data_IF_268231082832
#
_entry.id   IF_268231082832
#
_cell.length_a   1.000
_cell.length_b   1.000
_cell.length_c   1.000
_cell.angle_alpha   90.00
_cell.angle_beta   90.00
_cell.angle_gamma   90.00
#
_symmetry.space_group_name_H-M   'P 1'
#
loop_
_entity.id
_entity.type
_entity.pdbx_description
1 polymer ?
#
# COMPACT_ATOMS: atom_id res chain seq x y z
N UNK A 1 -33.07 -32.56 34.28
CA UNK A 1 -32.49 -34.11 33.57
C UNK A 1 -31.13 -33.03 33.07
N UNK A 2 -30.41 -32.98 33.78
CA UNK A 2 -29.24 -32.88 33.78
C UNK A 2 -27.97 -33.28 32.85
N UNK A 3 -27.07 -32.38 31.88
CA UNK A 3 -26.04 -33.21 31.94
C UNK A 3 -25.51 -32.23 30.70
N UNK A 4 -24.16 -31.58 30.55
CA UNK A 4 -23.21 -31.98 32.15
C UNK A 4 -21.70 -30.40 31.02
N UNK A 5 -21.28 -29.88 31.95
CA UNK A 5 -20.72 -28.59 31.64
C UNK A 5 -19.12 -29.72 31.00
N UNK A 6 -18.14 -28.89 29.78
CA UNK A 6 -16.73 -28.98 29.85
C UNK A 6 -16.25 -27.85 29.75
N UNK A 7 -15.56 -27.39 31.21
CA UNK A 7 -14.58 -26.44 30.45
C UNK A 7 -13.10 -26.28 30.53
N UNK A 8 -12.37 -26.00 29.90
CA UNK A 8 -10.58 -26.34 29.73
C UNK A 8 -10.34 -25.45 29.50
N UNK A 9 -10.25 -24.79 30.50
CA UNK A 9 -8.35 -23.69 30.82
C UNK A 9 -7.12 -24.79 30.90
N UNK A 10 -6.54 -23.76 29.99
CA UNK A 10 -5.40 -24.42 29.35
C UNK A 10 -4.03 -22.61 29.66
N UNK A 11 -3.73 -21.95 30.63
CA UNK A 11 -2.45 -21.36 30.95
C UNK A 11 -1.50 -22.40 31.02
N UNK A 12 -0.31 -21.39 30.25
CA UNK A 12 0.89 -21.96 30.21
C UNK A 12 1.79 -21.13 29.27
N UNK A 13 2.32 -20.61 30.20
CA UNK A 13 3.65 -19.66 30.19
C UNK A 13 4.65 -19.88 29.22
N UNK A 14 4.50 -18.98 28.32
CA UNK A 14 6.18 -18.89 27.48
C UNK A 14 7.38 -17.79 28.44
N UNK A 15 8.75 -18.50 29.00
CA UNK A 15 9.74 -17.87 29.30
C UNK A 15 10.45 -17.46 28.05
N UNK A 16 10.41 -16.44 28.05
CA UNK A 16 11.44 -16.43 26.93
C UNK A 16 13.05 -15.50 27.47
N UNK A 17 14.08 -16.43 27.69
CA UNK A 17 15.84 -16.33 27.95
C UNK A 17 16.09 -15.49 26.96
N UNK A 18 16.63 -13.95 26.85
CA UNK A 18 17.46 -13.19 26.50
C UNK A 18 18.56 -13.42 27.37
N UNK A 19 19.75 -13.89 26.02
CA UNK A 19 20.96 -14.04 26.20
C UNK A 19 21.78 -12.92 25.63
N UNK A 20 22.09 -12.13 26.89
CA UNK A 20 23.34 -10.78 26.65
C UNK A 20 24.52 -11.64 26.26
N UNK A 21 25.02 -11.23 24.47
CA UNK A 21 26.12 -11.06 24.37
C UNK A 21 27.12 -9.62 24.97
N UNK A 22 27.55 -9.32 26.11
CA UNK A 22 29.05 -8.42 26.35
C UNK A 22 30.09 -8.84 25.74
N UNK A 23 30.78 -7.79 24.47
CA UNK A 23 31.67 -7.59 24.39
C UNK A 23 32.44 -6.35 24.86
N UNK A 24 33.39 -6.60 25.65
CA UNK A 24 33.64 -5.17 26.56
C UNK A 24 35.50 -5.27 26.30
N UNK A 25 35.93 -4.28 25.77
CA UNK A 25 37.47 -3.91 27.01
C UNK A 25 38.95 -3.61 25.48
N UNK A 26 39.01 -2.90 25.49
CA UNK A 26 40.52 -2.22 25.13
C UNK A 26 40.76 -0.93 24.25
N UNK A 27 40.94 -0.08 25.29
CA UNK A 27 41.94 1.02 25.47
C UNK A 27 43.61 1.10 24.69
N UNK A 28 43.82 2.21 24.85
CA UNK A 28 44.18 3.32 25.59
C UNK A 28 45.14 4.05 25.02
N UNK A 29 44.72 5.25 25.38
CA UNK A 29 45.95 6.75 25.66
C UNK A 29 46.21 8.38 24.72
N UNK A 30 46.00 9.19 25.95
CA UNK A 30 46.60 10.20 26.10
C UNK A 30 46.44 11.16 24.23
N UNK A 31 46.58 12.39 25.12
CA UNK A 31 46.99 13.05 26.11
C UNK A 31 46.69 14.96 26.07
N UNK A 32 46.60 15.66 27.00
CA UNK A 32 46.55 16.57 27.36
C UNK A 32 46.56 17.77 26.77
N UNK A 33 45.24 18.94 28.16
CA UNK A 33 45.91 19.82 28.42
C UNK A 33 45.27 21.43 27.75
N UNK A 34 44.39 22.51 28.89
CA UNK A 34 43.85 23.79 28.27
C UNK A 34 42.94 24.12 29.12
N UNK A 35 43.53 24.54 30.83
CA UNK A 35 42.35 24.82 31.72
C UNK A 35 42.04 26.49 30.96
N UNK A 36 41.06 27.14 31.12
CA UNK A 36 40.70 28.17 31.72
C UNK A 36 39.22 28.63 32.15
N UNK A 37 38.87 28.71 33.46
CA UNK A 37 38.10 29.06 34.49
C UNK A 37 37.92 30.31 33.88
N UNK A 38 36.60 31.20 33.96
CA UNK A 38 36.07 32.32 34.69
C UNK A 38 34.99 32.55 34.74
N UNK A 39 34.26 32.99 36.05
CA UNK A 39 33.59 33.16 36.91
C UNK A 39 32.45 34.16 37.01
N UNK A 40 31.11 34.07 37.51
CA UNK A 40 30.62 35.74 37.95
C UNK A 40 29.50 36.11 36.87
N UNK A 41 28.71 36.73 37.13
CA UNK A 41 27.54 37.13 38.43
C UNK A 41 26.05 37.28 37.91
N UNK A 42 25.90 36.73 39.08
CA UNK A 42 23.77 37.29 38.92
C UNK A 42 23.64 38.33 38.53
N UNK A 43 21.99 38.75 37.69
CA UNK A 43 21.18 39.44 38.21
C UNK A 43 19.91 39.66 36.92
N UNK A 44 18.52 39.87 38.35
CA UNK A 44 17.38 39.37 37.89
C UNK A 44 16.43 40.50 37.03
N UNK A 45 15.47 39.75 36.13
CA UNK A 45 14.18 40.88 36.08
C UNK A 45 13.73 41.89 35.20
N UNK A 46 13.14 41.82 34.25
CA UNK A 46 12.04 42.58 33.73
C UNK A 46 11.71 42.17 32.10
N UNK A 47 10.42 41.94 32.26
CA UNK A 47 9.04 42.22 31.76
C UNK A 47 9.10 42.86 30.15
N UNK A 48 8.35 42.04 29.75
CA UNK A 48 7.14 42.58 28.44
C UNK A 48 7.58 42.40 26.83
N UNK A 49 7.05 41.64 26.19
CA UNK A 49 5.67 41.42 25.40
C UNK A 49 6.18 42.05 23.99
N UNK A 50 6.00 41.66 22.62
CA UNK A 50 5.71 41.75 21.78
C UNK A 50 6.37 42.53 20.58
N UNK A 51 7.39 42.41 19.44
CA UNK A 51 7.02 43.07 18.38
C UNK A 51 7.34 41.81 17.56
N UNK A 52 6.04 41.15 16.86
CA UNK A 52 6.03 40.68 15.18
C UNK A 52 7.05 40.02 14.24
N UNK A 53 7.08 38.90 14.08
CA UNK A 53 7.47 38.82 12.72
C UNK A 53 6.39 37.99 12.63
N UNK A 54 5.80 37.69 11.88
CA UNK A 54 5.26 36.45 10.52
C UNK A 54 6.35 35.85 10.01
N UNK A 55 7.03 34.58 10.38
CA UNK A 55 7.96 33.40 9.87
C UNK A 55 7.22 32.67 9.29
N UNK A 56 7.57 32.34 7.46
CA UNK A 56 7.35 30.92 6.83
C UNK A 56 7.70 30.17 7.74
N UNK A 57 7.09 29.34 7.69
CA UNK A 57 7.09 27.87 8.67
C UNK A 57 8.14 27.01 7.67
N UNK A 58 9.44 27.34 7.99
CA UNK A 58 10.00 26.52 7.10
C UNK A 58 10.26 25.09 7.84
N UNK A 59 9.62 24.16 8.04
CA UNK A 59 10.22 22.77 7.87
C UNK A 59 10.77 21.83 9.75
N UNK A 60 9.97 22.80 10.29
CA UNK A 60 10.60 22.38 11.79
C UNK A 60 9.87 20.69 11.90
N UNK A 61 10.75 19.65 11.88
CA UNK A 61 10.93 18.81 12.34
C UNK A 61 9.75 18.36 13.63
N UNK A 62 8.53 17.51 13.74
CA UNK A 62 7.53 18.05 14.71
C UNK A 62 8.30 16.86 15.61
N UNK A 63 8.50 17.43 17.24
CA UNK A 63 8.65 16.46 17.75
C UNK A 63 7.23 15.47 18.43
N UNK A 64 7.64 14.32 17.44
CA UNK A 64 6.55 13.20 17.87
C UNK A 64 7.30 12.00 18.42
N UNK A 65 6.28 10.95 19.81
CA UNK A 65 7.07 10.00 20.28
C UNK A 65 5.72 8.82 20.48
N UNK A 66 5.76 7.89 20.60
CA UNK A 66 5.05 6.70 20.95
C UNK A 66 4.59 5.66 19.66
N UNK A 67 3.40 5.03 19.55
CA UNK A 67 3.31 3.80 19.00
C UNK A 67 2.10 4.30 17.88
N UNK A 68 2.22 4.15 16.60
CA UNK A 68 1.38 4.23 15.62
C UNK A 68 1.26 2.65 15.08
N UNK A 69 -0.12 2.59 15.06
CA UNK A 69 -1.18 1.46 14.91
C UNK A 69 -1.60 1.40 13.48
N UNK A 70 -1.17 0.77 12.39
CA UNK A 70 -2.27 0.79 11.04
C UNK A 70 -2.01 -1.04 11.01
N UNK A 71 -3.49 -1.09 9.96
CA UNK A 71 -3.41 -2.42 9.42
C UNK A 71 -3.89 -2.40 8.15
N UNK A 72 -4.08 -3.21 6.98
CA UNK A 72 -4.74 -3.23 5.74
C UNK A 72 -4.06 -4.26 4.59
N UNK A 73 -3.96 -3.38 3.34
CA UNK A 73 -3.28 -4.30 2.01
C UNK A 73 -2.00 -4.56 2.68
N UNK A 74 -1.98 -5.89 2.12
CA UNK A 74 -0.68 -7.04 2.33
C UNK A 74 0.20 -6.71 1.28
N UNK A 75 -0.70 -6.35 0.07
CA UNK A 75 0.25 -5.47 -1.12
C UNK A 75 1.30 -4.26 -0.70
N UNK A 76 1.03 -3.66 -0.10
CA UNK A 76 1.80 -2.50 0.87
C UNK A 76 2.72 -3.11 1.70
N UNK A 77 3.24 -3.87 2.11
CA UNK A 77 3.87 -4.49 3.36
C UNK A 77 5.21 -3.89 2.91
N UNK A 78 5.88 -4.49 2.04
CA UNK A 78 6.87 -3.98 1.24
C UNK A 78 7.23 -2.54 1.58
N UNK A 79 6.55 -1.66 1.17
CA UNK A 79 6.17 0.30 1.67
C UNK A 79 6.23 0.27 2.37
N UNK A 80 5.74 -0.55 3.16
CA UNK A 80 5.20 0.24 4.82
C UNK A 80 6.83 -0.39 5.31
N UNK A 81 7.40 -1.34 4.81
CA UNK A 81 8.40 -1.52 6.21
C UNK A 81 9.44 -0.56 5.63
N UNK A 82 9.65 -0.34 4.00
CA UNK A 82 9.97 1.04 3.75
C UNK A 82 10.40 2.37 4.42
N UNK A 83 8.98 2.65 4.52
CA UNK A 83 8.80 4.08 5.13
C UNK A 83 9.04 3.83 7.18
N UNK A 84 8.82 2.66 7.90
CA UNK A 84 9.15 2.55 9.06
C UNK A 84 10.32 2.60 9.08
N UNK A 85 11.23 2.20 8.30
CA UNK A 85 12.81 1.97 8.44
C UNK A 85 12.76 3.82 8.47
N UNK A 86 12.93 4.49 7.15
CA UNK A 86 13.27 5.65 7.12
C UNK A 86 12.22 6.78 8.14
N UNK A 87 11.07 6.81 8.37
CA UNK A 87 10.47 7.40 9.35
C UNK A 87 10.95 7.50 10.68
N UNK A 88 11.31 6.13 11.25
CA UNK A 88 11.92 5.66 12.56
C UNK A 88 13.51 6.17 12.66
N UNK A 89 14.14 6.41 11.68
CA UNK A 89 15.17 6.82 11.25
C UNK A 89 15.73 8.38 11.75
N UNK A 90 14.01 9.55 11.72
CA UNK A 90 14.12 10.32 11.69
C UNK A 90 13.41 10.73 13.00
N UNK A 91 12.49 10.28 12.98
CA UNK A 91 12.40 9.66 14.55
C UNK A 91 11.74 8.61 15.75
N UNK A 92 12.98 8.75 16.64
CA UNK A 92 14.03 7.60 17.43
C UNK A 92 12.64 6.97 17.84
N UNK A 93 11.93 8.06 18.69
CA UNK A 93 11.27 7.85 20.00
C UNK A 93 9.64 7.54 19.49
N UNK A 94 9.76 6.99 18.22
CA UNK A 94 8.67 6.93 17.47
C UNK A 94 8.55 5.01 16.82
N UNK A 95 7.59 4.74 17.56
CA UNK A 95 7.29 3.02 16.61
C UNK A 95 5.76 3.00 15.99
N UNK A 96 6.22 2.59 14.51
CA UNK A 96 5.15 2.44 13.38
C UNK A 96 4.79 0.61 13.09
N UNK A 97 3.72 0.40 13.52
CA UNK A 97 3.16 -1.08 13.31
C UNK A 97 2.36 -0.93 12.12
N UNK A 98 2.33 -2.16 11.60
CA UNK A 98 1.56 -2.27 10.58
C UNK A 98 1.14 -3.98 10.55
N UNK A 99 -0.38 -4.75 10.58
CA UNK A 99 -0.56 -5.56 10.29
C UNK A 99 -1.39 -5.83 8.60
N UNK A 100 -0.85 -6.32 7.98
CA UNK A 100 -0.99 -6.96 6.19
C UNK A 100 -1.94 -7.77 6.18
N UNK A 101 -3.16 -7.48 7.02
CA UNK A 101 -4.61 -8.17 6.75
C UNK A 101 -5.49 -8.47 5.70
N UNK A 102 -5.15 -7.14 4.91
CA UNK A 102 -5.63 -7.03 3.65
C UNK A 102 -6.34 -6.02 3.35
N UNK A 103 -6.64 -5.72 1.89
CA UNK A 103 -7.34 -4.24 2.13
C UNK A 103 -8.87 -3.58 2.95
N UNK A 104 -9.82 -5.11 2.59
CA UNK A 104 -10.67 -4.92 3.88
C UNK A 104 -10.64 -5.08 5.00
N UNK A 105 -10.02 -6.29 5.66
CA UNK A 105 -9.79 -6.51 7.27
C UNK A 105 -8.89 -4.86 7.30
N UNK A 106 -7.99 -4.05 6.48
CA UNK A 106 -7.71 -2.94 7.08
C UNK A 106 -8.90 -1.70 7.18
N UNK A 107 -9.57 -2.02 6.11
CA UNK A 107 -11.13 -0.91 6.50
C UNK A 107 -11.82 -1.04 7.73
N UNK A 108 -11.90 -2.39 7.71
CA UNK A 108 -12.84 -2.91 8.97
C UNK A 108 -12.41 -2.45 10.54
N UNK A 109 -10.95 -2.97 10.49
CA UNK A 109 -10.37 -2.17 11.40
C UNK A 109 -10.19 -1.14 12.17
N UNK A 110 -10.04 -0.15 10.87
CA UNK A 110 -9.73 1.90 10.82
C UNK A 110 -11.40 1.73 11.26
N UNK A 111 -12.37 1.42 10.11
CA UNK A 111 -13.40 2.00 10.81
C UNK A 111 -14.22 1.45 12.10
N UNK A 112 -13.29 0.32 12.82
CA UNK A 112 -14.26 -0.17 14.18
C UNK A 112 -13.23 0.26 15.45
N UNK A 113 -12.29 1.26 14.97
CA UNK A 113 -11.43 1.73 15.78
C UNK A 113 -10.07 1.43 16.30
N UNK A 114 -9.99 0.14 15.99
CA UNK A 114 -8.99 -0.58 16.39
C UNK A 114 -7.28 -0.40 15.60
N UNK A 115 -7.38 0.58 14.74
CA UNK A 115 -6.17 1.62 14.00
C UNK A 115 -6.14 2.94 14.16
N UNK A 116 -4.98 3.76 13.87
CA UNK A 116 -5.14 5.40 13.81
C UNK A 116 -5.10 5.07 12.45
N UNK A 117 -4.68 4.43 11.58
CA UNK A 117 -4.94 4.69 9.96
C UNK A 117 -4.94 3.12 9.41
N UNK A 118 -5.71 2.95 8.42
CA UNK A 118 -5.77 2.07 7.40
C UNK A 118 -4.90 2.18 5.62
N UNK A 119 -4.32 0.91 5.44
CA UNK A 119 -3.71 1.08 3.79
C UNK A 119 -4.93 -0.01 3.12
N UNK A 120 -5.08 0.61 2.13
CA UNK A 120 -6.21 0.15 1.57
C UNK A 120 -6.00 0.44 -0.32
N UNK A 121 -6.23 -0.85 -1.33
CA UNK A 121 -5.97 -0.71 -2.23
C UNK A 121 -7.29 0.04 -3.07
N UNK A 122 -8.21 0.03 -2.33
CA UNK A 122 -9.76 0.63 -2.94
C UNK A 122 -9.61 1.79 -1.71
N UNK A 123 -10.41 3.28 -1.93
CA UNK A 123 -11.02 4.19 -1.16
C UNK A 123 -12.13 3.60 -0.62
N UNK A 124 -12.40 4.14 0.50
CA UNK A 124 -13.64 3.85 1.16
C UNK A 124 -14.86 4.23 0.33
N UNK A 125 -15.44 3.70 0.15
CA UNK A 125 -16.90 3.06 -0.50
C UNK A 125 -17.74 4.42 0.17
N UNK A 126 -18.99 4.38 -0.55
CA UNK A 126 -20.38 6.14 0.00
C UNK A 126 -20.58 5.34 1.67
N UNK A 127 -20.43 3.70 1.52
CA UNK A 127 -21.20 3.62 2.89
C UNK A 127 -20.63 3.78 4.14
N UNK A 128 -19.04 3.06 3.69
CA UNK A 128 -17.62 3.66 4.96
C UNK A 128 -17.05 4.79 5.22
N UNK A 129 -17.01 5.86 4.36
CA UNK A 129 -17.34 7.14 4.00
C UNK A 129 -18.55 8.02 5.18
N UNK A 130 -19.60 7.27 4.62
CA UNK A 130 -20.41 7.56 6.21
C UNK A 130 -20.50 7.12 7.38
N UNK A 131 -19.98 5.99 7.43
CA UNK A 131 -19.38 5.36 8.86
C UNK A 131 -17.96 6.13 9.16
N UNK A 132 -17.36 6.08 8.36
CA UNK A 132 -15.99 7.34 8.98
C UNK A 132 -16.71 8.50 9.65
N UNK A 133 -17.23 9.32 9.70
CA UNK A 133 -17.99 10.42 10.45
C UNK A 133 -18.23 9.71 11.77
N UNK A 134 -18.52 8.65 11.72
CA UNK A 134 -19.21 8.30 13.42
C UNK A 134 -17.46 7.83 13.98
N UNK A 135 -16.85 7.21 13.25
CA UNK A 135 -15.49 6.75 13.55
C UNK A 135 -14.25 7.84 13.91
N UNK A 136 -14.14 8.63 13.18
CA UNK A 136 -13.43 9.82 13.32
C UNK A 136 -13.92 11.11 14.53
N UNK A 137 -13.33 11.44 15.24
CA UNK A 137 -13.67 12.27 16.18
C UNK A 137 -14.24 13.89 15.46
N UNK A 138 -14.91 14.66 15.60
CA UNK A 138 -14.78 15.71 14.82
C UNK A 138 -16.79 15.40 14.11
N UNK A 139 -16.57 16.07 13.35
CA UNK A 139 -17.85 15.99 11.83
C UNK A 139 -17.78 16.10 10.25
N UNK A 140 -15.84 15.79 10.29
CA UNK A 140 -15.40 15.90 8.86
C UNK A 140 -14.81 14.24 8.42
N UNK A 141 -14.88 13.16 9.19
CA UNK A 141 -14.74 12.63 8.76
C UNK A 141 -13.41 11.55 8.39
N UNK A 142 -13.09 10.38 7.51
CA UNK A 142 -12.12 10.07 7.04
C UNK A 142 -11.80 10.74 5.33
N UNK A 143 -10.48 10.31 4.83
CA UNK A 143 -9.88 10.59 4.04
C UNK A 143 -9.11 9.68 3.33
N UNK A 144 -8.87 9.76 2.26
CA UNK A 144 -7.99 8.43 1.24
C UNK A 144 -7.20 9.66 0.46
N UNK A 145 -5.74 8.94 0.91
CA UNK A 145 -4.78 9.77 0.66
C UNK A 145 -3.39 8.73 -0.45
N UNK A 146 -3.72 8.58 -1.65
CA UNK A 146 -2.75 7.89 -3.03
C UNK A 146 -1.60 8.12 -2.51
N UNK A 147 -0.87 7.40 -1.86
CA UNK A 147 0.59 7.42 -1.55
C UNK A 147 1.52 6.12 -1.92
N UNK A 148 0.95 5.34 -2.34
CA UNK A 148 1.53 3.70 -3.33
C UNK A 148 0.55 3.58 -4.28
N UNK A 149 1.58 3.52 -5.61
CA UNK A 149 0.94 3.14 -6.58
C UNK A 149 1.90 2.01 -7.06
N UNK A 150 1.43 1.08 -7.47
CA UNK A 150 2.66 0.04 -7.86
C UNK A 150 2.01 -1.01 -8.98
N UNK A 151 2.70 -1.02 -10.17
CA UNK A 151 1.56 -2.27 -10.93
C UNK A 151 0.89 -2.82 -10.62
N UNK A 152 0.32 -3.95 -10.99
CA UNK A 152 -0.35 -5.00 -10.82
C UNK A 152 0.20 -6.00 -11.78
N UNK A 153 1.23 -6.82 -11.82
CA UNK A 153 1.68 -7.76 -12.77
C UNK A 153 1.14 -9.28 -13.03
N UNK A 154 -0.24 -9.41 -14.36
CA UNK A 154 -0.54 -10.59 -14.44
C UNK A 154 1.23 -11.55 -14.89
N UNK A 155 1.67 -12.39 -13.59
CA UNK A 155 2.41 -13.26 -13.34
C UNK A 155 2.41 -14.66 -13.73
N UNK A 156 2.90 -15.41 -14.35
CA UNK A 156 2.93 -16.58 -14.53
C UNK A 156 3.76 -17.91 -14.43
N UNK A 157 3.86 -18.98 -14.85
CA UNK A 157 4.87 -19.73 -14.87
C UNK A 157 4.83 -21.08 -15.87
N UNK A 158 5.92 -20.82 -16.80
CA UNK A 158 5.89 -21.12 -17.63
C UNK A 158 7.43 -21.62 -17.74
N UNK A 159 8.00 -23.14 -18.44
CA UNK A 159 9.39 -23.49 -18.73
C UNK A 159 9.99 -22.43 -19.72
N UNK A 160 11.00 -21.50 -19.99
CA UNK A 160 11.54 -21.13 -20.37
C UNK A 160 10.80 -19.53 -21.14
N UNK A 161 9.71 -18.92 -20.60
CA UNK A 161 8.90 -17.84 -21.23
C UNK A 161 9.27 -17.10 -19.96
N UNK A 162 9.61 -15.90 -20.32
CA UNK A 162 9.67 -15.11 -19.52
C UNK A 162 8.61 -13.73 -19.72
N UNK A 163 8.13 -13.67 -21.06
CA UNK A 163 7.25 -12.69 -21.43
C UNK A 163 6.02 -12.93 -22.24
N UNK A 164 4.75 -12.67 -22.05
CA UNK A 164 4.12 -12.77 -23.40
C UNK A 164 3.44 -11.59 -23.64
N UNK A 165 2.53 -11.05 -24.43
CA UNK A 165 1.84 -9.93 -25.21
C UNK A 165 0.61 -10.76 -25.20
N UNK A 166 -0.40 -9.81 -24.05
CA UNK A 166 -2.19 -10.41 -24.24
C UNK A 166 -2.70 -9.31 -24.58
N UNK A 167 -3.99 -8.84 -25.44
CA UNK A 167 -5.25 -8.24 -25.08
C UNK A 167 -5.51 -8.31 -24.05
N UNK A 168 -6.42 -7.28 -23.59
CA UNK A 168 -7.61 -7.43 -22.49
C UNK A 168 -8.33 -8.47 -22.66
N UNK A 169 -8.62 -8.73 -23.54
CA UNK A 169 -9.86 -10.29 -23.39
C UNK A 169 -9.43 -11.22 -23.44
N UNK A 170 -7.91 -11.53 -24.08
CA UNK A 170 -7.30 -13.10 -23.36
C UNK A 170 -7.04 -12.92 -22.00
N UNK A 171 -6.25 -11.63 -20.96
CA UNK A 171 -6.24 -11.34 -19.70
C UNK A 171 -7.79 -11.97 -19.33
N UNK A 172 -8.42 -11.29 -19.46
CA UNK A 172 -9.77 -11.85 -19.12
C UNK A 172 -10.26 -13.38 -18.79
N UNK A 173 -10.18 -13.68 -20.42
CA UNK A 173 -10.36 -14.73 -20.73
C UNK A 173 -9.93 -16.06 -19.69
N UNK A 174 -8.39 -15.83 -19.30
CA UNK A 174 -7.52 -16.47 -18.36
C UNK A 174 -8.61 -17.00 -16.81
N UNK A 175 -8.72 -15.38 -16.55
CA UNK A 175 -9.39 -15.30 -15.07
C UNK A 175 -10.94 -15.71 -15.06
N UNK A 176 -11.92 -15.68 -16.48
CA UNK A 176 -13.14 -16.36 -16.51
C UNK A 176 -13.11 -17.61 -17.13
N UNK A 177 -11.89 -18.56 -17.24
CA UNK A 177 -12.03 -19.71 -17.21
C UNK A 177 -12.04 -20.04 -19.04
N UNK A 178 -12.84 -19.43 -19.63
CA UNK A 178 -12.55 -19.85 -21.19
C UNK A 178 -11.83 -19.81 -21.88
N UNK A 179 -10.26 -19.68 -21.26
CA UNK A 179 -9.17 -19.43 -22.35
C UNK A 179 -8.38 -20.93 -20.99
N UNK A 180 -8.02 -22.30 -21.57
CA UNK A 180 -8.11 -22.94 -20.64
C UNK A 180 -6.42 -23.89 -20.98
N UNK A 181 -5.78 -23.59 -21.89
CA UNK A 181 -4.94 -24.17 -22.23
C UNK A 181 -3.32 -22.83 -22.60
N UNK A 182 -2.41 -23.27 -22.65
CA UNK A 182 -1.34 -22.29 -22.87
C UNK A 182 -1.14 -21.98 -24.64
N UNK A 183 -1.04 -22.84 -25.20
CA UNK A 183 -1.09 -23.42 -26.75
C UNK A 183 -2.53 -22.29 -27.16
N UNK A 184 -3.38 -22.32 -26.85
CA UNK A 184 -4.54 -21.07 -27.20
C UNK A 184 -4.37 -20.65 -28.50
N UNK A 185 -4.96 -20.51 -29.53
CA UNK A 185 -4.98 -19.78 -30.51
C UNK A 185 -5.08 -18.32 -30.42
N UNK A 186 -5.77 -17.72 -29.39
CA UNK A 186 -5.85 -16.71 -29.01
C UNK A 186 -4.71 -15.93 -28.36
N UNK A 187 -3.64 -17.31 -27.35
CA UNK A 187 -2.27 -16.62 -27.09
C UNK A 187 -1.64 -16.57 -28.13
N UNK A 188 -1.80 -17.77 -29.12
CA UNK A 188 -1.00 -17.87 -29.88
C UNK A 188 -0.68 -16.63 -31.37
N UNK A 189 -2.18 -16.34 -31.55
CA UNK A 189 -1.76 -15.26 -32.37
C UNK A 189 -0.85 -13.75 -32.23
N UNK A 190 -1.21 -13.59 -30.75
CA UNK A 190 -0.45 -12.38 -30.15
C UNK A 190 1.15 -12.87 -30.11
N UNK A 191 1.45 -13.64 -30.37
CA UNK A 191 2.83 -14.13 -29.61
C UNK A 191 3.59 -14.60 -30.84
N UNK A 192 3.50 -14.22 -32.24
CA UNK A 192 4.68 -14.82 -33.28
C UNK A 192 5.68 -15.32 -33.13
N UNK A 193 6.18 -16.73 -32.89
CA UNK A 193 7.42 -17.15 -33.07
C UNK A 193 7.73 -17.64 -31.52
N UNK A 194 6.92 -17.78 -30.61
CA UNK A 194 7.02 -18.03 -29.57
C UNK A 194 6.90 -19.56 -29.41
N UNK A 195 6.89 -20.56 -28.97
CA UNK A 195 6.29 -21.98 -28.96
C UNK A 195 6.11 -22.21 -27.69
N UNK A 196 4.70 -21.85 -27.47
CA UNK A 196 3.62 -22.05 -26.49
C UNK A 196 3.26 -23.64 -26.21
N UNK A 197 3.16 -23.98 -24.55
CA UNK A 197 3.35 -25.71 -24.35
C UNK A 197 1.79 -25.86 -24.54
N UNK A 198 1.68 -27.32 -24.21
CA UNK A 198 0.57 -27.89 -24.64
C UNK A 198 0.21 -28.37 -23.14
N UNK A 199 0.03 -27.04 -22.45
CA UNK A 199 -0.39 -27.02 -20.80
C UNK A 199 -1.62 -26.17 -20.18
N UNK A 200 -2.38 -26.81 -19.33
CA UNK A 200 -3.10 -26.52 -18.90
C UNK A 200 -2.93 -24.93 -17.67
N UNK A 201 -4.02 -23.99 -18.17
CA UNK A 201 -4.17 -23.11 -17.43
C UNK A 201 -4.17 -23.33 -15.74
N UNK A 202 -3.95 -22.69 -15.50
CA UNK A 202 -4.29 -22.69 -13.49
C UNK A 202 -4.45 -21.61 -12.88
N UNK A 203 -5.40 -20.78 -12.72
CA UNK A 203 -6.01 -19.52 -12.67
C UNK A 203 -5.79 -19.08 -11.17
N UNK A 204 -4.91 -18.36 -10.83
CA UNK A 204 -4.70 -18.10 -9.37
C UNK A 204 -5.12 -16.72 -8.88
N UNK A 205 -5.97 -16.99 -7.95
CA UNK A 205 -6.87 -15.51 -6.95
C UNK A 205 -6.38 -15.38 -5.86
N UNK A 206 -7.11 -14.06 -5.15
CA UNK A 206 -6.75 -13.81 -3.89
C UNK A 206 -7.82 -14.56 -3.56
N UNK A 207 -7.91 -15.38 -1.84
CA UNK A 207 -8.96 -16.06 -0.90
C UNK A 207 -9.11 -14.92 -0.02
N UNK A 208 -8.72 -14.01 0.26
CA UNK A 208 -9.16 -12.76 1.09
C UNK A 208 -9.61 -11.50 0.35
N UNK A 209 -10.78 -10.82 1.00
CA UNK A 209 -10.95 -9.31 0.65
C UNK A 209 -10.11 -8.28 0.36
N UNK A 210 -9.82 -8.30 -0.71
CA UNK A 210 -8.85 -7.89 -1.23
C UNK A 210 -8.90 -6.61 -2.43
N UNK A 211 -8.45 -5.57 -1.97
CA UNK A 211 -8.55 -4.69 -3.24
C UNK A 211 -7.15 -4.75 -4.42
N UNK A 212 -6.17 -5.75 -4.57
CA UNK A 212 -5.64 -5.84 -5.62
C UNK A 212 -6.65 -6.70 -6.59
N UNK A 213 -7.25 -8.02 -6.09
CA UNK A 213 -8.18 -8.32 -6.66
C UNK A 213 -9.29 -7.47 -7.62
N UNK A 214 -9.76 -6.56 -6.74
CA UNK A 214 -10.64 -5.13 -7.11
C UNK A 214 -10.31 -4.67 -8.18
N UNK A 215 -8.60 -4.25 -8.07
CA UNK A 215 -7.97 -3.04 -9.12
C UNK A 215 -7.96 -3.94 -10.80
N UNK A 216 -7.51 -5.26 -10.28
CA UNK A 216 -7.28 -6.01 -11.18
C UNK A 216 -8.72 -6.71 -12.31
N UNK A 217 -10.08 -6.57 -11.32
CA UNK A 217 -10.94 -7.10 -11.74
C UNK A 217 -11.81 -5.48 -12.62
N UNK A 218 -11.47 -4.79 -11.98
CA UNK A 218 -11.78 -3.26 -12.58
C UNK A 218 -11.05 -3.19 -13.74
N UNK A 219 -10.19 -3.10 -14.10
CA UNK A 219 -9.54 -2.92 -15.54
C UNK A 219 -10.57 -4.27 -16.43
N UNK A 220 -10.30 -5.46 -16.05
CA UNK A 220 -11.12 -6.37 -16.75
C UNK A 220 -12.58 -5.94 -16.97
N UNK A 221 -12.94 -5.39 -16.29
CA UNK A 221 -14.34 -5.19 -16.30
C UNK A 221 -14.79 -4.02 -17.03
N UNK A 222 -13.68 -3.10 -17.41
CA UNK A 222 -14.23 -1.96 -18.52
C UNK A 222 -13.67 -2.06 -19.32
N UNK A 223 -12.41 -2.80 -20.00
CA UNK A 223 -11.74 -2.91 -21.00
C UNK A 223 -11.82 -4.07 -21.41
N UNK A 224 -12.58 -5.15 -21.03
CA UNK A 224 -13.11 -6.41 -21.48
C UNK A 224 -14.14 -6.63 -21.15
N UNK A 225 -15.50 -5.96 -21.41
CA UNK A 225 -16.81 -6.16 -20.73
C UNK A 225 -17.61 -7.53 -21.39
N UNK A 226 -17.22 -7.56 -22.23
CA UNK A 226 -17.86 -9.06 -23.27
C UNK A 226 -17.50 -10.13 -22.42
N UNK A 227 -16.31 -10.18 -22.14
CA UNK A 227 -15.58 -11.60 -21.46
C UNK A 227 -15.59 -11.62 -20.00
N UNK A 228 -15.50 -10.20 -19.57
CA UNK A 228 -15.26 -10.40 -17.79
C UNK A 228 -17.14 -9.66 -17.47
N UNK A 229 -17.84 -10.48 -17.45
CA UNK A 229 -19.01 -9.61 -16.81
C UNK A 229 -19.40 -9.40 -15.23
N UNK A 230 -18.60 -9.69 -14.49
CA UNK A 230 -18.49 -9.91 -12.99
C UNK A 230 -18.49 -8.42 -12.32
N UNK A 231 -17.57 -7.31 -13.29
CA UNK A 231 -17.72 -6.32 -12.92
C UNK A 231 -16.40 -5.88 -11.52
N UNK A 232 -15.85 -4.87 -11.19
CA UNK A 232 -15.21 -5.10 -10.11
C UNK A 232 -15.37 -5.80 -8.77
N UNK A 233 -14.12 -7.26 -8.15
CA UNK A 233 -14.39 -7.74 -7.30
C UNK A 233 -13.64 -8.06 -6.16
N UNK A 234 -13.95 -7.47 -5.00
CA UNK A 234 -12.75 -7.86 -3.83
C UNK A 234 -13.21 -9.03 -3.17
N UNK A 235 -14.20 -9.60 -3.13
CA UNK A 235 -14.42 -11.18 -3.18
C UNK A 235 -14.20 -12.18 -3.72
N UNK A 236 -13.73 -13.17 -4.23
CA UNK A 236 -13.11 -13.99 -5.84
C UNK A 236 -15.06 -14.93 -5.15
N UNK A 237 -15.97 -15.26 -6.29
CA UNK A 237 -16.56 -15.50 -6.53
C UNK A 237 -16.25 -17.06 -6.60
N UNK A 238 -17.13 -18.41 -5.71
CA UNK A 238 -16.47 -19.65 -5.64
C UNK A 238 -17.05 -20.19 -6.83
N UNK A 239 -17.91 -19.30 -7.69
CA UNK A 239 -18.41 -20.21 -8.93
C UNK A 239 -17.65 -20.33 -10.20
N UNK A 240 -16.68 -18.91 -10.00
CA UNK A 240 -15.19 -18.70 -10.92
C UNK A 240 -14.60 -19.71 -11.19
N UNK A 241 -14.16 -20.80 -9.92
CA UNK A 241 -12.77 -21.32 -9.86
C UNK A 241 -11.78 -21.47 -9.84
N UNK A 242 -10.68 -21.35 -10.15
CA UNK A 242 -9.37 -21.07 -10.05
C UNK A 242 -8.83 -21.93 -8.21
N UNK A 243 -7.32 -21.45 -8.02
CA UNK A 243 -6.89 -21.81 -7.03
C UNK A 243 -6.64 -20.14 -5.72
N UNK A 244 -7.03 -20.29 -4.92
CA UNK A 244 -7.49 -19.15 -3.65
C UNK A 244 -5.77 -19.32 -2.98
N UNK A 245 -4.92 -18.20 -3.21
CA UNK A 245 -3.93 -17.72 -2.64
C UNK A 245 -4.67 -16.65 -1.37
N UNK A 246 -3.80 -16.71 -0.47
CA UNK A 246 -3.91 -15.53 1.17
C UNK A 246 -2.97 -14.67 1.14
N UNK A 247 -3.61 -13.32 0.62
CA UNK A 247 -2.30 -11.97 0.57
C UNK A 247 -2.01 -12.37 -0.80
N UNK A 248 -1.43 -11.61 -0.91
CA UNK A 248 -0.56 -11.13 -2.60
C UNK A 248 0.98 -12.48 -2.48
N UNK A 249 1.37 -12.55 -0.94
CA UNK A 249 2.54 -13.54 -0.81
C UNK A 249 2.10 -15.10 -1.34
N UNK A 250 0.40 -15.44 -0.37
CA UNK A 250 0.12 -17.20 -1.21
C UNK A 250 -0.50 -16.73 -2.77
N UNK A 251 -0.52 -15.95 -3.15
CA UNK A 251 -0.76 -16.14 -4.84
C UNK A 251 0.41 -16.24 -5.27
N UNK A 252 1.80 -15.45 -5.13
CA UNK A 252 3.06 -15.76 -5.91
C UNK A 252 3.13 -17.20 -5.08
N UNK A 253 3.36 -17.26 -4.28
CA UNK A 253 3.92 -19.02 -4.00
C UNK A 253 3.10 -20.02 -5.03
N UNK A 254 1.79 -19.87 -4.55
CA UNK A 254 1.24 -20.49 -5.87
C UNK A 254 1.14 -20.91 -7.28
N UNK A 255 1.87 -19.38 -7.73
CA UNK A 255 2.39 -19.34 -9.18
C UNK A 255 3.66 -20.08 -9.24
N UNK A 256 4.45 -19.83 -8.18
CA UNK A 256 5.66 -20.71 -8.15
C UNK A 256 5.76 -21.87 -8.40
N UNK A 257 4.53 -22.43 -7.30
CA UNK A 257 4.99 -24.05 -7.31
C UNK A 257 4.11 -24.65 -8.40
N UNK A 258 2.58 -24.01 -8.71
CA UNK A 258 2.71 -24.39 -10.12
C UNK A 258 2.79 -24.53 -11.81
N UNK A 259 3.16 -25.42 -12.18
CA UNK A 259 3.63 -25.41 -13.85
C UNK A 259 2.66 -24.74 -14.71
N UNK A 260 2.58 -23.99 -15.32
CA UNK A 260 1.23 -23.58 -15.90
C UNK A 260 0.15 -22.75 -15.23
N UNK A 261 0.76 -21.90 -13.89
CA UNK A 261 -0.04 -21.28 -13.44
C UNK A 261 0.06 -19.74 -13.88
N UNK A 262 -1.08 -18.91 -13.61
CA UNK A 262 -1.12 -17.82 -14.04
C UNK A 262 -1.77 -16.86 -12.51
N UNK A 263 -1.64 -15.89 -12.59
CA UNK A 263 -2.38 -14.51 -11.35
C UNK A 263 -1.91 -13.70 -11.67
N UNK A 264 -2.52 -13.11 -10.47
CA UNK A 264 -2.23 -11.44 -10.31
C UNK A 264 -1.55 -10.81 -9.09
N UNK A 265 -0.69 -10.02 -9.16
CA UNK A 265 0.17 -9.86 -7.74
C UNK A 265 0.67 -8.12 -8.04
N UNK A 266 1.26 -7.94 -6.76
CA UNK A 266 1.59 -6.49 -6.77
C UNK A 266 3.04 -6.65 -7.33
N UNK A 267 3.72 -5.89 -8.44
CA UNK A 267 4.76 -6.57 -9.14
C UNK A 267 6.32 -6.57 -8.40
N UNK A 268 6.26 -5.91 -7.01
CA UNK A 268 6.80 -6.36 -5.87
C UNK A 268 7.30 -7.41 -5.58
N UNK A 269 6.42 -8.40 -5.29
CA UNK A 269 6.62 -9.47 -5.18
C UNK A 269 6.51 -10.90 -5.94
N UNK A 270 6.33 -10.21 -6.83
CA UNK A 270 6.51 -11.61 -7.87
C UNK A 270 7.67 -12.07 -8.51
N UNK A 271 8.65 -11.40 -8.32
CA UNK A 271 9.95 -11.63 -8.15
C UNK A 271 10.63 -12.97 -9.70
N UNK A 272 10.89 -13.45 -9.91
CA UNK A 272 11.53 -13.70 -11.32
C UNK A 272 10.62 -14.45 -12.45
N UNK A 273 9.04 -14.65 -12.01
CA UNK A 273 7.78 -15.15 -12.64
C UNK A 273 8.13 -14.46 -13.84
N UNK A 274 7.37 -14.98 -15.22
CA UNK A 274 7.32 -14.76 -16.49
C UNK A 274 5.74 -13.52 -16.30
N UNK A 275 5.80 -12.58 -17.14
CA UNK A 275 5.07 -11.57 -17.19
C UNK A 275 4.16 -11.78 -18.02
N UNK A 276 3.46 -10.42 -18.04
CA UNK A 276 2.29 -10.30 -19.45
C UNK A 276 2.46 -8.77 -19.89
N UNK A 277 2.53 -8.60 -20.96
CA UNK A 277 2.99 -7.33 -21.46
C UNK A 277 1.25 -6.96 -22.13
N UNK A 278 0.59 -6.28 -21.45
CA UNK A 278 -0.86 -5.98 -21.64
C UNK A 278 -1.00 -5.05 -22.97
N UNK A 279 -2.30 -5.50 -24.02
CA UNK A 279 -2.82 -4.35 -24.93
C UNK A 279 -2.99 -3.22 -24.13
N UNK A 280 -2.54 -1.79 -24.92
CA UNK A 280 -2.74 -0.55 -24.56
C UNK A 280 -3.50 0.05 -25.70
N UNK A 281 -4.76 0.78 -25.99
CA UNK A 281 -4.35 1.25 -26.92
C UNK A 281 -4.05 0.13 -28.68
N UNK A 282 -3.25 0.32 -29.81
CA UNK A 282 -2.41 -0.39 -30.22
C UNK A 282 -0.77 -1.20 -30.22
N UNK A 283 -0.83 -0.83 -29.03
CA UNK A 283 0.56 -1.47 -28.58
C UNK A 283 0.59 -2.15 -27.38
N UNK A 284 1.65 -2.80 -27.10
CA UNK A 284 1.97 -3.98 -25.41
C UNK A 284 2.53 -2.95 -24.87
N UNK A 285 2.31 -2.83 -23.78
CA UNK A 285 2.68 -2.22 -22.89
C UNK A 285 3.50 -3.40 -21.44
N UNK A 286 4.60 -3.77 -21.35
CA UNK A 286 5.38 -4.46 -20.34
C UNK A 286 5.03 -3.38 -18.83
N UNK A 287 4.48 -4.03 -17.73
CA UNK A 287 4.55 -3.51 -16.52
C UNK A 287 6.26 -2.76 -16.26
N UNK A 288 5.85 -1.55 -15.33
CA UNK A 288 7.11 -0.89 -14.54
C UNK A 288 6.25 -0.14 -14.23
N UNK A 289 7.00 0.65 -12.90
CA UNK A 289 6.80 1.84 -11.82
C UNK A 289 6.52 2.83 -12.54
N UNK A 290 7.27 3.42 -13.29
CA UNK A 290 6.96 4.34 -14.43
C UNK A 290 5.85 4.87 -14.79
N UNK A 291 5.27 3.49 -15.54
CA UNK A 291 4.35 3.68 -16.79
C UNK A 291 3.28 3.21 -15.64
N UNK A 292 2.98 2.69 -14.33
CA UNK A 292 1.77 2.65 -13.22
C UNK A 292 2.02 3.70 -12.75
N UNK A 293 2.80 4.53 -12.02
CA UNK A 293 2.93 6.05 -12.09
C UNK A 293 2.16 6.71 -12.52
N UNK A 294 2.19 7.08 -13.59
CA UNK A 294 1.33 7.68 -14.90
C UNK A 294 0.15 7.98 -14.53
N UNK A 295 -0.32 6.56 -14.41
CA UNK A 295 -2.08 6.43 -14.06
C UNK A 295 -2.79 7.83 -13.39
N UNK A 296 -1.65 8.10 -11.90
CA UNK A 296 -2.58 9.08 -11.17
C UNK A 296 -3.08 10.53 -12.02
N UNK A 297 -2.21 10.64 -12.75
CA UNK A 297 -1.98 12.15 -13.37
C UNK A 297 -3.23 12.13 -14.70
N UNK A 298 -3.57 10.98 -15.16
CA UNK A 298 -4.62 10.73 -15.96
C UNK A 298 -6.33 10.32 -15.13
N UNK A 299 -5.89 10.39 -14.07
CA UNK A 299 -7.39 9.79 -13.16
C UNK A 299 -8.20 10.41 -12.77
N UNK A 300 -8.87 11.17 -13.26
CA UNK A 300 -9.80 12.80 -12.24
C UNK A 300 -10.72 11.69 -11.40
N UNK A 301 -10.82 12.70 -9.89
CA UNK A 301 -10.65 12.52 -8.58
C UNK A 301 -12.23 11.58 -8.97
N UNK A 302 -12.59 11.12 -7.48
CA UNK A 302 -13.53 10.23 -7.75
C UNK A 302 -14.55 11.33 -7.24
N UNK A 303 -16.01 11.56 -7.83
CA UNK A 303 -17.08 12.57 -6.93
C UNK A 303 -17.27 12.20 -5.81
N UNK A 304 -18.00 13.05 -5.31
CA UNK A 304 -18.98 13.20 -3.66
C UNK A 304 -18.02 13.05 -2.76
N UNK A 305 -16.97 13.58 -3.11
CA UNK A 305 -15.59 13.31 -1.93
C UNK A 305 -14.92 14.69 -1.89
N UNK A 306 -14.71 15.05 -0.45
CA UNK A 306 -14.30 16.17 0.30
C UNK A 306 -12.74 16.73 -0.35
N UNK A 307 -12.61 17.97 0.35
CA UNK A 307 -11.46 18.67 -0.36
C UNK A 307 -10.34 18.41 -0.11
N UNK A 308 -10.30 17.91 0.96
CA UNK A 308 -9.52 16.94 1.36
C UNK A 308 -8.67 15.52 1.33
N UNK A 309 -9.50 14.96 0.26
CA UNK A 309 -10.08 13.49 0.14
C UNK A 309 -9.64 13.49 -1.70
N UNK A 310 -8.49 12.66 -1.74
CA UNK A 310 -7.94 12.58 -2.88
C UNK A 310 -8.07 11.04 -3.44
N UNK A 311 -9.25 10.11 -3.04
CA UNK A 311 -9.27 9.04 -4.05
C UNK A 311 -9.61 9.44 -5.42
N UNK A 312 -9.49 8.95 -6.38
CA UNK A 312 -9.52 8.89 -7.66
C UNK A 312 -10.36 7.41 -8.54
N UNK A 313 -10.65 7.86 -9.64
CA UNK A 313 -11.20 7.07 -10.61
C UNK A 313 -10.50 6.63 -11.75
N UNK A 314 -9.64 5.42 -11.02
CA UNK A 314 -8.47 4.89 -12.28
C UNK A 314 -8.57 5.10 -13.79
N UNK A 315 -8.32 5.33 -14.45
CA UNK A 315 -8.27 5.20 -15.78
C UNK A 315 -8.15 4.43 -16.86
N UNK A 316 -8.90 3.10 -16.50
CA UNK A 316 -8.64 1.63 -16.59
C UNK A 316 -8.48 1.80 -18.26
N UNK A 317 -9.51 2.56 -18.97
CA UNK A 317 -9.54 2.41 -20.95
C UNK A 317 -8.61 3.23 -21.07
N UNK A 318 -7.69 3.90 -20.52
CA UNK A 318 -6.50 4.74 -21.13
C UNK A 318 -5.75 3.94 -22.62
N UNK A 319 -6.03 5.12 -23.33
CA UNK A 319 -4.80 4.44 -24.53
C UNK A 319 -3.61 5.38 -24.51
N UNK A 320 -3.48 6.14 -23.48
CA UNK A 320 -2.49 7.26 -23.43
C UNK A 320 -1.28 5.99 -23.59
N UNK A 321 -0.33 6.54 -24.34
CA UNK A 321 1.13 5.46 -24.79
C UNK A 321 2.12 5.83 -23.65
N UNK A 322 2.43 4.75 -22.96
CA UNK A 322 3.45 4.39 -21.96
C UNK A 322 2.61 4.44 -21.11
N UNK A 323 1.59 4.43 -20.52
CA UNK A 323 0.59 4.29 -19.27
C UNK A 323 0.25 2.90 -19.10
N UNK A 324 0.72 2.15 -18.07
CA UNK A 324 0.46 0.66 -17.57
C UNK A 324 -1.06 0.83 -16.59
N UNK A 325 -2.23 0.91 -17.48
CA UNK A 325 -3.72 0.53 -17.02
C UNK A 325 -3.98 -0.54 -16.00
N UNK A 326 -3.16 -1.67 -15.82
CA UNK A 326 -3.19 -2.38 -14.61
C UNK A 326 -2.73 -2.05 -13.28
N UNK A 327 -2.87 -0.40 -12.84
CA UNK A 327 -2.17 0.00 -11.59
C UNK A 327 -3.06 -0.52 -10.08
N UNK A 328 -2.53 -0.65 -8.93
CA UNK A 328 -2.91 -0.32 -7.62
C UNK A 328 -2.50 0.80 -7.22
N UNK A 329 -3.67 1.52 -7.25
CA UNK A 329 -3.66 2.92 -6.50
C UNK A 329 -4.14 2.07 -4.86
N UNK A 330 -3.48 2.64 -3.99
CA UNK A 330 -3.23 2.48 -2.89
C UNK A 330 -3.10 2.94 -1.76
N UNK A 331 -3.81 3.61 -1.29
CA UNK A 331 -4.85 4.93 0.09
C UNK A 331 -3.89 4.54 1.64
N UNK A 332 -3.39 5.28 1.94
CA UNK A 332 -3.17 5.52 3.42
C UNK A 332 -4.79 6.38 4.00
N UNK A 333 -5.68 5.20 4.58
CA UNK A 333 -7.06 6.11 5.01
C UNK A 333 -6.98 6.60 6.52
N UNK A 334 -7.30 7.93 6.86
CA UNK A 334 -6.85 8.47 7.72
C UNK A 334 -8.13 9.59 8.36
N UNK A 335 -8.14 9.87 9.48
CA UNK A 335 -9.22 10.58 10.19
C UNK A 335 -8.91 12.19 9.82
N UNK A 336 -9.72 13.12 9.54
CA UNK A 336 -9.64 14.42 9.56
C UNK A 336 -8.92 15.31 11.06
N UNK A 337 -9.65 14.48 11.73
CA UNK A 337 -9.77 14.98 13.15
C UNK A 337 -9.41 14.00 14.02
N UNK A 338 -8.21 13.46 15.07
CA UNK A 338 -7.81 12.91 16.31
C UNK A 338 -8.66 13.44 17.34
N UNK A 339 -8.23 12.22 18.43
CA UNK A 339 -8.96 12.53 20.26
C UNK A 339 -7.88 13.12 20.67
N UNK A 340 -7.04 13.63 20.52
CA UNK A 340 -5.49 14.13 20.68
C UNK A 340 -4.73 14.73 19.80
N UNK A 341 -4.04 15.83 20.76
CA UNK A 341 -2.34 15.97 19.89
C UNK A 341 -1.76 15.47 19.41
N UNK A 342 -1.19 14.52 20.08
CA UNK A 342 0.09 13.65 20.45
C UNK A 342 -0.59 12.64 19.19
N UNK A 343 -1.76 12.00 18.99
CA UNK A 343 -2.27 11.03 17.99
C UNK A 343 -2.74 12.28 16.19
N UNK A 344 -2.95 13.10 16.51
CA UNK A 344 -2.87 14.08 15.14
C UNK A 344 -1.43 14.36 14.42
N UNK A 345 -0.84 14.95 15.57
CA UNK A 345 0.63 15.26 15.35
C UNK A 345 1.48 13.75 15.22
N UNK A 346 0.85 12.76 15.50
CA UNK A 346 1.73 11.35 14.96
C UNK A 346 1.84 10.58 13.60
N UNK A 347 0.14 10.69 13.53
CA UNK A 347 -0.42 10.46 12.20
C UNK A 347 0.11 11.43 10.90
N UNK A 348 0.00 12.78 11.33
CA UNK A 348 0.07 13.79 10.77
C UNK A 348 1.84 13.90 10.01
N UNK A 349 2.99 14.08 10.85
CA UNK A 349 3.99 13.08 10.97
C UNK A 349 4.48 12.54 10.35
N UNK A 350 3.74 11.31 10.04
CA UNK A 350 3.66 9.88 9.18
C UNK A 350 3.25 10.01 8.26
N UNK A 351 2.26 10.54 7.62
CA UNK A 351 2.00 10.42 6.11
C UNK A 351 2.66 11.84 5.50
N UNK A 352 3.43 13.24 6.38
CA UNK A 352 4.03 13.84 5.97
C UNK A 352 5.44 13.16 4.96
N UNK A 353 6.02 12.49 5.55
CA UNK A 353 7.08 11.69 5.58
C UNK A 353 6.87 10.16 4.30
N UNK A 354 5.58 9.72 4.18
CA UNK A 354 5.21 8.88 3.07
C UNK A 354 5.08 9.70 1.73
N UNK A 355 4.10 10.74 2.05
CA UNK A 355 4.27 11.89 0.94
C UNK A 355 5.67 12.45 0.62
N UNK A 356 6.70 12.48 1.13
CA UNK A 356 7.75 13.61 0.47
C UNK A 356 8.93 12.72 -0.29
N UNK A 357 9.54 13.34 -0.57
CA UNK A 357 10.76 12.68 -1.62
C UNK A 357 11.28 11.49 -0.77
N UNK A 358 11.44 11.52 0.31
CA UNK A 358 12.76 10.33 0.95
C UNK A 358 11.44 9.19 1.12
N UNK A 359 10.05 10.04 1.70
CA UNK A 359 9.49 8.82 1.78
C UNK A 359 8.63 7.99 0.71
N UNK A 360 8.95 8.44 -0.46
CA UNK A 360 8.67 8.02 -1.86
C UNK A 360 9.49 7.15 -2.57
N UNK A 361 10.96 7.68 -2.09
CA UNK A 361 12.23 6.55 -2.28
C UNK A 361 12.61 6.07 -2.00
N UNK A 362 12.00 6.12 -0.41
CA UNK A 362 12.18 4.80 0.75
C UNK A 362 11.24 2.93 0.02
N UNK A 363 9.63 3.81 -0.12
CA UNK A 363 9.04 3.03 -0.81
C UNK A 363 9.44 2.29 -2.30
N UNK A 364 9.98 3.16 -3.13
CA UNK A 364 10.51 2.57 -4.01
C UNK A 364 11.84 1.61 -4.17
N UNK A 365 12.46 1.88 -3.05
CA UNK A 365 13.98 1.15 -2.85
C UNK A 365 13.16 -0.24 -2.25
N UNK A 366 12.39 -0.24 -1.31
CA UNK A 366 11.61 -1.57 -0.45
C UNK A 366 10.48 -2.47 -1.74
N UNK A 367 9.81 -1.65 -2.53
CA UNK A 367 9.10 -2.62 -2.59
C UNK A 367 8.91 -2.26 -4.80
N UNK A 368 10.05 -1.06 -5.33
CA UNK A 368 9.61 -0.89 -6.39
C UNK A 368 8.59 -0.01 -6.76
N UNK A 369 7.70 0.85 -5.89
CA UNK A 369 6.22 1.44 -6.35
C UNK A 369 6.91 2.64 -7.76
N UNK A 370 5.61 2.72 -7.80
CA UNK A 370 6.14 3.90 -9.08
C UNK A 370 6.20 5.13 -7.87
N UNK A 371 6.59 6.57 -8.28
CA UNK A 371 6.90 7.41 -7.94
C UNK A 371 5.44 8.42 -8.00
N UNK A 372 4.82 8.78 -7.07
CA UNK A 372 3.74 9.76 -7.41
C UNK A 372 4.38 11.28 -7.60
N UNK A 373 3.78 12.27 -8.90
CA UNK A 373 4.72 13.38 -9.15
C UNK A 373 4.57 14.24 -8.09
N UNK A 374 5.64 15.25 -8.47
CA UNK A 374 5.78 16.81 -7.18
C UNK A 374 5.06 17.65 -7.00
N UNK A 375 3.56 17.36 -8.17
CA UNK A 375 2.82 18.44 -7.86
C UNK A 375 1.67 17.70 -7.43
N UNK A 376 1.62 16.25 -7.30
CA UNK A 376 0.84 15.59 -6.60
C UNK A 376 1.09 15.35 -5.16
N UNK A 377 2.25 15.34 -4.40
CA UNK A 377 2.68 15.57 -3.64
C UNK A 377 2.61 16.64 -2.85
N UNK A 378 2.64 17.73 -3.48
CA UNK A 378 2.36 19.33 -2.92
C UNK A 378 0.62 19.14 -2.33
N UNK A 379 -0.23 18.78 -4.02
CA UNK A 379 -1.26 18.24 -3.31
C UNK A 379 -1.76 17.94 -1.72
N UNK A 380 -1.52 16.14 -1.80
CA UNK A 380 -1.48 15.74 -0.49
C UNK A 380 -0.99 16.35 0.64
N UNK A 381 0.30 17.17 0.47
CA UNK A 381 0.55 18.43 1.44
C UNK A 381 -0.44 18.85 2.29
N UNK A 382 -1.56 19.60 1.65
CA UNK A 382 -2.29 20.37 1.53
C UNK A 382 -3.30 19.57 2.56
N UNK A 383 -3.99 17.99 1.94
CA UNK A 383 -4.96 17.70 3.21
C UNK A 383 -4.03 17.00 4.22
N UNK A 384 -2.78 16.74 4.33
CA UNK A 384 -2.30 16.43 5.46
C UNK A 384 -2.27 17.57 6.58
N UNK A 385 -2.22 18.67 5.82
CA UNK A 385 -2.00 20.07 6.72
C UNK A 385 -3.02 20.44 7.61
N UNK A 386 -4.53 19.97 7.12
CA UNK A 386 -5.30 19.67 7.33
C UNK A 386 -6.28 18.72 8.71
N UNK A 387 -4.97 17.60 8.97
CA UNK A 387 -5.19 16.96 10.24
C UNK A 387 -4.90 17.85 11.17
N UNK A 388 -5.69 17.32 12.47
CA UNK A 388 -5.80 18.22 13.57
C UNK A 388 -6.41 17.48 14.62
N UNK A 389 -7.34 18.40 15.67
CA UNK A 389 -7.69 17.55 16.89
C UNK A 389 -8.94 18.12 16.79
N UNK A 390 -9.78 17.16 17.45
CA UNK A 390 -11.70 17.73 17.27
C UNK A 390 -11.60 18.79 18.36
N UNK A 391 -12.21 19.93 17.74
CA UNK A 391 -12.43 21.19 18.33
C UNK A 391 -13.55 21.42 19.28
#
# INVERSE_FOLDING_TARGET
MTSTRKRLMWLLSLLVAFSLFAAACGDDDDDTTGTTDSSGDDSAAGDDTTTDSSGADDGAMMDVSGTLIGAGSSAQQAAMQGWQAGFQAVYSDVTVEYDPVGSGGGREQFLAGGTAFAGSDAALNDEELAQSVDRCPGDRGAIDLPHYISPIAVAFNLPGIDSLNMSPEVVAGLFAETITNWNDPAIAELNPGVELPDLAINAVHRSDESGTSKNFTDYLSVVAPEVWTYGPLEVWPSELGGEGGQGTSGVVQAITAGEGSVGYADASQVGDLGTVAVGVGDEFVAYSPEAAGRIIDVSPRSEGRGEYDFAIQVARDTEESGVYPIALVSYHIVCLDYPTQGEADLVKAFMTYVGSEEGQAAAAAAAGSAPISAEFRSQLETAIAAIGVAG
#
